data_IF_765300483889
#
_entry.id   IF_765300483889
#
_cell.length_a   1.000
_cell.length_b   1.000
_cell.length_c   1.000
_cell.angle_alpha   90.00
_cell.angle_beta   90.00
_cell.angle_gamma   90.00
#
_symmetry.space_group_name_H-M   'P 1'
#
loop_
_entity.id
_entity.type
_entity.pdbx_description
1 polymer ?
#
# COMPACT_ATOMS: atom_id res chain seq x y z
N UNK A 1 -13.28 -16.18 21.98
CA UNK A 1 -12.66 -15.28 21.36
C UNK A 1 -13.27 -13.86 22.17
N UNK A 2 -14.81 -13.63 21.93
CA UNK A 2 -15.54 -12.42 22.51
C UNK A 2 -15.22 -12.28 24.12
N UNK A 3 -15.05 -12.69 24.53
CA UNK A 3 -14.65 -12.91 26.02
C UNK A 3 -13.19 -12.45 26.49
N UNK A 4 -12.22 -12.51 25.54
CA UNK A 4 -10.84 -12.25 26.11
C UNK A 4 -10.45 -10.43 25.26
N UNK A 5 -11.60 -9.85 24.92
CA UNK A 5 -11.41 -8.86 24.82
C UNK A 5 -12.10 -7.30 25.19
N UNK A 6 -13.03 -8.08 26.40
CA UNK A 6 -13.87 -7.07 27.30
C UNK A 6 -13.05 -7.50 28.90
N UNK A 7 -11.80 -7.61 29.15
CA UNK A 7 -11.62 -7.77 30.43
C UNK A 7 -10.59 -6.27 30.83
N UNK A 8 -10.57 -5.71 32.02
CA UNK A 8 -9.82 -4.54 32.34
C UNK A 8 -8.31 -4.71 31.86
N UNK A 9 -7.87 -6.31 31.97
CA UNK A 9 -6.58 -6.80 32.11
C UNK A 9 -6.01 -7.19 31.21
N UNK A 10 -6.24 -6.76 29.75
CA UNK A 10 -5.58 -7.57 28.80
C UNK A 10 -4.83 -6.37 28.17
N UNK A 11 -4.10 -5.55 28.65
CA UNK A 11 -2.94 -4.71 28.81
C UNK A 11 -1.97 -5.86 28.37
N UNK A 12 -1.68 -7.09 28.95
CA UNK A 12 -0.64 -7.95 28.97
C UNK A 12 -0.37 -8.43 27.40
N UNK A 13 -1.08 -8.24 26.48
CA UNK A 13 -1.27 -8.13 25.69
C UNK A 13 0.04 -7.37 24.79
N UNK A 14 0.19 -6.19 24.86
CA UNK A 14 1.12 -5.06 24.92
C UNK A 14 2.28 -5.20 25.34
N UNK A 15 2.27 -6.26 26.53
CA UNK A 15 3.56 -6.50 27.10
C UNK A 15 4.35 -8.15 26.72
N UNK A 16 3.59 -8.68 26.08
CA UNK A 16 3.91 -10.25 25.69
C UNK A 16 3.67 -10.13 24.11
N UNK A 17 3.15 -8.93 23.34
CA UNK A 17 3.67 -10.17 22.28
C UNK A 17 4.97 -9.52 21.42
N UNK A 18 5.78 -10.55 21.70
CA UNK A 18 6.87 -10.57 21.02
C UNK A 18 6.57 -10.76 19.35
N UNK A 19 6.57 -9.49 18.64
CA UNK A 19 6.39 -9.46 17.61
C UNK A 19 7.54 -10.61 16.38
N UNK A 20 7.47 -11.01 15.92
CA UNK A 20 8.16 -11.96 15.04
C UNK A 20 9.63 -11.37 14.31
N UNK A 21 10.31 -11.32 14.48
CA UNK A 21 11.93 -10.46 14.12
C UNK A 21 11.37 -9.95 12.47
N UNK A 22 11.42 -11.08 11.83
CA UNK A 22 11.52 -11.06 9.95
C UNK A 22 9.78 -11.96 10.03
N UNK A 23 9.15 -11.13 9.12
CA UNK A 23 7.82 -11.92 8.55
C UNK A 23 8.62 -12.61 7.55
N UNK A 24 8.28 -13.87 7.15
CA UNK A 24 8.56 -15.11 6.21
C UNK A 24 7.86 -14.63 4.71
N UNK A 25 8.89 -14.11 4.22
CA UNK A 25 7.88 -13.81 2.61
C UNK A 25 8.24 -15.18 1.87
N UNK A 26 7.17 -15.38 1.03
CA UNK A 26 7.44 -16.40 0.14
C UNK A 26 8.85 -15.73 -1.03
N UNK A 27 9.16 -16.51 -1.54
CA UNK A 27 10.28 -16.31 -2.50
C UNK A 27 9.83 -15.07 -3.42
N UNK A 28 10.82 -15.14 -4.47
CA UNK A 28 10.21 -13.79 -5.66
C UNK A 28 9.60 -14.67 -6.98
N UNK A 29 9.73 -15.98 -7.19
CA UNK A 29 9.18 -16.58 -8.02
C UNK A 29 7.78 -17.18 -7.56
N UNK A 30 7.84 -16.88 -6.37
CA UNK A 30 6.73 -18.13 -5.47
C UNK A 30 5.17 -17.67 -5.95
N UNK A 31 4.84 -18.50 -6.91
CA UNK A 31 2.95 -18.09 -7.19
C UNK A 31 1.95 -18.07 -5.89
N UNK A 32 2.46 -18.46 -5.21
CA UNK A 32 1.55 -18.44 -3.42
C UNK A 32 1.48 -17.04 -3.12
N UNK A 33 2.30 -16.15 -3.69
CA UNK A 33 2.14 -14.51 -2.78
C UNK A 33 2.87 -13.37 -3.66
N UNK A 34 1.13 -13.08 -4.69
CA UNK A 34 1.64 -12.21 -5.43
C UNK A 34 0.89 -11.07 -5.08
N UNK A 35 0.22 -10.67 -4.73
CA UNK A 35 -0.09 -9.87 -3.52
C UNK A 35 -0.10 -9.88 -2.28
N UNK A 36 0.41 -8.16 -1.93
CA UNK A 36 0.75 -7.78 -0.03
C UNK A 36 -0.51 -6.54 -0.05
N UNK A 37 -0.90 -6.64 0.90
CA UNK A 37 -2.06 -5.57 2.03
C UNK A 37 -0.84 -4.53 2.45
N UNK A 38 -0.88 -3.70 1.93
CA UNK A 38 -0.34 -2.16 2.52
C UNK A 38 -0.92 -1.37 3.00
N UNK A 39 -2.38 -1.10 3.14
CA UNK A 39 -2.96 -0.67 4.60
C UNK A 39 -4.25 -1.34 5.33
N UNK A 40 -4.73 -1.21 6.24
CA UNK A 40 -5.90 -1.49 6.48
C UNK A 40 -6.38 -0.74 7.62
N UNK A 41 -7.71 -0.96 8.15
CA UNK A 41 -7.92 -0.72 9.60
C UNK A 41 -7.02 -0.28 10.93
N UNK A 42 -5.85 -1.00 10.75
CA UNK A 42 -4.85 -1.09 11.66
C UNK A 42 -3.40 -0.05 11.03
N UNK A 43 -3.65 0.29 10.24
CA UNK A 43 -2.91 1.35 9.59
C UNK A 43 -2.01 0.63 8.24
N UNK A 44 -1.08 1.64 8.07
CA UNK A 44 -0.17 1.08 6.80
C UNK A 44 1.76 -0.10 6.86
N UNK A 45 1.83 -0.77 6.26
CA UNK A 45 2.90 -1.35 6.35
C UNK A 45 3.88 -0.75 5.21
N UNK A 46 3.61 0.46 4.23
CA UNK A 46 4.15 0.87 3.59
C UNK A 46 5.97 1.04 4.12
N UNK A 47 5.76 1.84 5.29
CA UNK A 47 7.20 2.04 5.36
C UNK A 47 6.95 2.59 6.39
N UNK A 48 8.15 2.03 7.82
CA UNK A 48 7.95 2.26 9.21
C UNK A 48 7.37 3.63 9.51
N UNK A 49 7.79 5.00 8.90
CA UNK A 49 7.54 6.63 8.76
C UNK A 49 6.44 7.10 8.68
N UNK A 50 5.71 5.85 8.06
CA UNK A 50 4.32 6.90 7.74
C UNK A 50 3.51 7.05 8.47
N UNK A 51 2.41 8.12 7.33
CA UNK A 51 1.60 8.64 8.27
C UNK A 51 0.15 7.69 9.12
N UNK A 52 0.39 6.40 8.69
CA UNK A 52 -0.80 5.41 9.21
C UNK A 52 0.32 4.64 10.23
N UNK A 53 0.91 4.85 11.30
CA UNK A 53 1.33 3.95 12.20
C UNK A 53 0.44 2.79 12.67
N UNK A 54 1.20 1.41 12.41
CA UNK A 54 0.36 0.16 13.00
C UNK A 54 -0.01 0.08 14.20
N UNK A 55 -1.12 -0.22 14.38
CA UNK A 55 -2.03 -0.12 15.62
C UNK A 55 -3.24 -1.40 15.90
N UNK A 56 -3.35 -1.96 16.98
CA UNK A 56 -4.02 -2.85 17.00
C UNK A 56 -5.63 -1.69 18.20
N UNK A 57 -5.40 -1.12 18.55
CA UNK A 57 -6.54 -0.11 18.97
C UNK A 57 -6.23 1.62 19.28
N UNK A 58 -7.02 2.07 19.37
CA UNK A 58 -7.32 3.54 19.94
C UNK A 58 -7.56 3.54 21.42
N UNK A 59 -7.03 3.44 22.34
CA UNK A 59 -7.60 3.50 23.53
C UNK A 59 -7.70 4.69 23.90
N UNK A 60 -8.79 5.00 24.95
CA UNK A 60 -9.28 6.23 25.26
C UNK A 60 -8.24 7.02 26.58
N UNK A 61 -8.33 8.18 26.67
CA UNK A 61 -7.78 8.88 28.12
C UNK A 61 -6.66 8.67 28.57
N UNK A 62 -5.85 8.36 29.60
CA UNK A 62 -4.39 8.25 29.71
C UNK A 62 -3.93 7.30 29.65
N UNK A 63 -4.32 6.67 28.06
CA UNK A 63 -3.35 5.32 27.63
C UNK A 63 -2.35 5.96 27.39
N UNK A 64 -0.97 5.39 27.82
CA UNK A 64 0.36 5.58 27.48
C UNK A 64 -0.22 5.57 25.91
N UNK A 65 0.84 6.61 25.46
CA UNK A 65 0.55 6.74 23.54
C UNK A 65 1.43 5.22 22.81
N UNK A 66 2.79 4.82 23.62
CA UNK A 66 3.95 3.95 22.94
C UNK A 66 3.52 2.75 23.12
N UNK A 67 2.17 1.95 23.95
CA UNK A 67 1.64 1.13 23.81
C UNK A 67 0.67 1.13 22.82
N UNK A 68 0.63 1.67 22.02
CA UNK A 68 -0.02 1.31 20.95
C UNK A 68 0.38 1.57 19.77
N UNK A 69 1.90 1.54 19.55
CA UNK A 69 2.63 1.41 18.43
C UNK A 69 3.08 -0.15 18.63
N UNK A 70 2.26 -0.78 17.44
CA UNK A 70 2.47 -2.19 17.17
C UNK A 70 3.56 -2.04 16.00
N UNK A 71 4.35 -1.03 15.50
CA UNK A 71 5.03 -1.43 14.25
C UNK A 71 6.07 -2.57 14.67
N UNK A 72 6.44 -3.13 13.39
CA UNK A 72 8.00 -4.07 13.64
C UNK A 72 9.30 -3.10 13.66
N UNK A 73 10.30 -3.02 14.07
CA UNK A 73 11.44 -2.81 14.14
C UNK A 73 11.99 -2.32 12.48
N UNK A 74 12.71 -1.39 11.67
CA UNK A 74 12.70 -1.23 10.60
C UNK A 74 14.20 -1.72 10.55
N UNK A 75 14.31 -2.51 8.83
CA UNK A 75 15.59 -3.31 8.47
C UNK A 75 15.42 -4.45 9.02
N UNK A 76 14.11 -4.92 8.87
CA UNK A 76 13.92 -6.56 9.08
C UNK A 76 12.98 -6.92 7.71
N UNK A 77 13.05 -6.33 7.02
CA UNK A 77 12.17 -6.87 5.90
C UNK A 77 10.67 -6.86 6.29
N UNK A 78 9.60 -6.15 7.10
CA UNK A 78 8.40 -6.34 7.55
C UNK A 78 7.43 -5.31 7.03
N UNK A 79 7.95 -4.62 6.36
CA UNK A 79 7.99 -3.27 5.64
C UNK A 79 7.88 -3.68 4.21
N UNK A 80 6.35 -3.42 3.03
CA UNK A 80 6.45 -3.26 1.89
C UNK A 80 7.63 -3.24 0.81
N UNK A 81 7.91 -1.52 0.90
CA UNK A 81 9.20 -1.16 0.96
C UNK A 81 10.84 -2.43 0.83
N UNK A 82 10.63 -2.18 1.99
CA UNK A 82 11.68 -3.67 2.37
C UNK A 82 11.40 -4.61 2.07
N UNK A 83 10.47 -5.34 1.61
CA UNK A 83 9.85 -6.25 0.28
C UNK A 83 10.37 -6.48 -1.05
N UNK A 84 9.65 -5.10 -1.50
CA UNK A 84 10.78 -4.90 -2.64
C UNK A 84 11.85 -4.48 -2.95
N UNK A 85 12.15 -3.73 -2.22
CA UNK A 85 13.87 -3.86 -2.30
C UNK A 85 14.60 -4.85 -2.34
N UNK A 86 14.04 -5.92 -1.54
CA UNK A 86 14.21 -7.41 -1.42
C UNK A 86 14.17 -7.93 -2.50
N UNK A 87 13.92 -7.48 -3.45
CA UNK A 87 13.53 -8.28 -4.73
C UNK A 87 12.48 -9.04 -5.32
N UNK A 88 11.54 -8.80 -4.17
CA UNK A 88 9.72 -9.52 -4.02
C UNK A 88 8.85 -8.59 -4.84
N UNK A 89 8.31 -9.52 -6.08
CA UNK A 89 7.26 -8.79 -7.10
C UNK A 89 6.07 -8.89 -6.36
N UNK A 90 5.60 -8.32 -5.76
CA UNK A 90 4.44 -7.88 -4.74
C UNK A 90 3.12 -6.85 -5.36
N UNK A 91 2.19 -7.46 -5.92
CA UNK A 91 1.32 -6.13 -6.12
C UNK A 91 0.91 -5.89 -4.93
N UNK A 92 0.03 -4.44 -4.87
CA UNK A 92 -0.68 -3.99 -4.11
C UNK A 92 -1.84 -4.00 -3.62
N UNK A 93 -2.65 -4.04 -2.58
CA UNK A 93 -4.03 -4.18 -2.20
C UNK A 93 -4.13 -3.58 -0.81
N UNK A 94 -5.00 -3.42 -0.79
CA UNK A 94 -5.67 -2.40 0.80
C UNK A 94 -6.85 -3.37 1.15
N UNK A 95 -7.07 -3.03 2.12
CA UNK A 95 -8.58 -4.36 3.51
C UNK A 95 -8.54 -3.50 4.21
N UNK A 96 -10.51 -3.92 4.36
CA UNK A 96 -10.90 -3.59 5.73
C UNK A 96 -9.93 -4.18 6.85
N UNK A 97 -9.80 -5.33 7.10
CA UNK A 97 -9.45 -6.02 7.91
C UNK A 97 -10.21 -6.03 8.90
N UNK A 98 -11.33 -5.97 8.81
CA UNK A 98 -12.82 -5.94 9.73
C UNK A 98 -13.37 -7.52 9.60
N UNK A 99 -13.29 -8.22 10.94
CA UNK A 99 -13.13 -9.52 11.26
C UNK A 99 -14.40 -9.25 12.25
N UNK A 100 -15.27 -8.44 11.99
CA UNK A 100 -17.12 -8.31 12.43
C UNK A 100 -17.81 -7.54 11.74
N UNK A 101 -18.94 -8.81 11.65
CA UNK A 101 -20.04 -8.29 11.06
C UNK A 101 -21.27 -7.75 12.00
N UNK A 102 -20.98 -6.19 12.14
CA UNK A 102 -21.86 -6.01 12.98
C UNK A 102 -22.87 -5.64 12.71
N UNK A 103 -24.27 -6.30 13.49
CA UNK A 103 -25.39 -5.74 12.95
C UNK A 103 -25.92 -4.45 13.31
N UNK A 104 -25.09 -3.85 14.34
CA UNK A 104 -25.23 -1.85 14.14
C UNK A 104 -23.93 -1.48 14.61
N UNK A 105 -23.30 -0.58 13.67
CA UNK A 105 -22.01 0.29 13.56
C UNK A 105 -21.61 1.18 14.66
N UNK A 106 -22.91 1.33 15.34
CA UNK A 106 -22.91 2.14 16.28
C UNK A 106 -22.36 1.47 17.53
N UNK A 107 -22.57 0.40 17.69
CA UNK A 107 -22.22 -0.06 18.78
C UNK A 107 -21.34 -1.44 18.93
N UNK A 108 -19.85 -1.20 17.84
CA UNK A 108 -19.13 -2.13 17.65
C UNK A 108 -17.92 -1.29 17.96
N UNK A 109 -16.36 -1.63 18.17
CA UNK A 109 -15.84 -0.71 18.31
C UNK A 109 -15.22 0.52 16.80
N UNK A 110 -15.13 1.79 16.74
CA UNK A 110 -14.47 2.21 15.93
C UNK A 110 -13.39 1.91 15.08
N UNK A 111 -13.51 2.02 13.88
CA UNK A 111 -12.29 1.44 13.17
C UNK A 111 -10.98 2.37 13.84
N UNK A 112 -9.78 1.87 14.08
CA UNK A 112 -8.72 2.31 14.02
C UNK A 112 -8.69 3.85 12.87
N UNK A 113 -8.34 3.27 11.87
CA UNK A 113 -8.83 4.16 10.24
C UNK A 113 -9.52 3.78 9.68
N UNK A 114 -10.18 4.65 8.74
CA UNK A 114 -11.27 4.19 7.80
C UNK A 114 -10.24 2.48 7.14
N UNK A 115 -12.09 1.75 6.80
CA UNK A 115 -11.49 0.50 5.95
C UNK A 115 -10.54 0.89 4.46
N UNK A 116 -9.62 0.39 4.47
CA UNK A 116 -8.99 -0.53 2.92
C UNK A 116 -9.90 -0.51 1.72
N UNK A 117 -9.07 -0.44 0.92
CA UNK A 117 -10.07 -0.65 -0.54
C UNK A 117 -8.87 -1.53 -1.38
N UNK A 118 -9.57 -2.83 -1.33
CA UNK A 118 -8.73 -3.01 -2.98
C UNK A 118 -9.37 -2.72 -4.23
N UNK A 119 -8.21 -2.13 -5.15
CA UNK A 119 -9.43 -1.82 -6.81
C UNK A 119 -8.65 -2.44 -7.69
N UNK A 120 -9.58 -3.46 -8.50
CA UNK A 120 -9.03 -4.61 -9.22
C UNK A 120 -9.09 -4.25 -10.97
N UNK A 121 -8.49 -4.12 -11.26
CA UNK A 121 -8.47 -3.33 -13.00
C UNK A 121 -8.31 -4.62 -13.84
N UNK A 122 -9.84 -5.23 -14.01
CA UNK A 122 -10.49 -6.43 -14.57
C UNK A 122 -11.07 -5.65 -15.88
N UNK A 123 -10.52 -6.22 -17.49
CA UNK A 123 -11.47 -6.17 -18.50
C UNK A 123 -13.06 -6.27 -18.00
N UNK A 124 -13.75 -7.63 -17.60
CA UNK A 124 -14.52 -7.73 -17.72
C UNK A 124 -15.25 -7.90 -15.90
N UNK A 125 -16.16 -7.67 -15.60
CA UNK A 125 -16.61 -7.78 -14.32
C UNK A 125 -17.18 -9.55 -14.23
N UNK A 126 -16.42 -10.56 -14.94
CA UNK A 126 -16.39 -12.08 -14.35
C UNK A 126 -15.48 -12.29 -13.39
N UNK A 127 -15.05 -13.54 -12.63
CA UNK A 127 -14.43 -14.43 -11.66
C UNK A 127 -13.30 -14.45 -12.57
N UNK A 128 -13.25 -14.82 -14.00
CA UNK A 128 -11.77 -15.19 -14.45
C UNK A 128 -11.03 -13.89 -14.89
N UNK A 129 -11.87 -12.76 -15.61
CA UNK A 129 -11.05 -11.36 -15.08
C UNK A 129 -10.44 -11.14 -14.56
N UNK A 130 -11.38 -10.96 -12.72
CA UNK A 130 -10.98 -10.42 -11.98
C UNK A 130 -9.86 -11.19 -11.47
N UNK A 131 -10.03 -12.78 -11.57
CA UNK A 131 -8.49 -13.59 -10.65
C UNK A 131 -7.55 -13.17 -12.05
N UNK A 132 -7.47 -13.16 -13.34
CA UNK A 132 -6.40 -12.16 -14.11
C UNK A 132 -5.56 -10.73 -13.80
N UNK A 133 -6.48 -10.42 -13.44
CA UNK A 133 -6.13 -9.09 -12.95
C UNK A 133 -5.55 -9.14 -11.64
N UNK A 134 -5.73 -10.00 -10.65
CA UNK A 134 -5.05 -10.46 -9.30
C UNK A 134 -3.71 -11.08 -9.73
N UNK A 135 -4.16 -12.11 -10.34
CA UNK A 135 -2.63 -12.64 -10.71
C UNK A 135 -1.33 -11.79 -11.33
N UNK A 136 -1.98 -10.89 -12.15
CA UNK A 136 -0.72 -9.96 -12.74
C UNK A 136 -1.08 -9.14 -11.90
N UNK A 137 -1.22 -8.86 -11.17
CA UNK A 137 -0.70 -7.46 -10.27
C UNK A 137 -1.71 -6.41 -10.86
N UNK A 138 -2.47 -6.15 -11.82
CA UNK A 138 -3.29 -5.19 -11.89
C UNK A 138 -4.04 -4.62 -11.37
N UNK A 139 -3.85 -3.96 -10.08
CA UNK A 139 -4.65 -4.11 -8.81
C UNK A 139 -3.64 -2.68 -8.00
N UNK A 140 -4.87 -1.94 -7.17
CA UNK A 140 -4.15 -0.71 -6.66
C UNK A 140 -4.56 -0.67 -5.15
N UNK A 141 -4.43 -0.66 -4.19
CA UNK A 141 -4.88 -0.02 -2.68
C UNK A 141 -4.98 1.30 -2.30
N UNK A 142 -6.35 1.64 -1.66
CA UNK A 142 -6.76 2.99 -1.27
C UNK A 142 -7.20 3.21 0.18
N UNK A 143 -7.22 4.04 1.34
CA UNK A 143 -7.45 4.31 2.19
C UNK A 143 -9.01 4.23 2.91
N UNK A 144 -9.57 4.01 1.54
CA UNK A 144 -11.30 3.52 1.67
C UNK A 144 -11.99 4.72 1.03
N UNK A 145 -11.55 6.31 -0.02
CA UNK A 145 -11.69 7.03 -0.68
C UNK A 145 -11.65 6.30 -2.08
N UNK A 146 -12.75 6.13 -3.19
CA UNK A 146 -12.79 5.51 -4.52
C UNK A 146 -11.60 6.13 -5.35
N UNK A 147 -10.63 6.33 -5.33
CA UNK A 147 -9.98 7.26 -6.39
C UNK A 147 -9.35 5.82 -7.38
N UNK A 148 -9.43 6.63 -8.49
CA UNK A 148 -9.02 5.92 -9.80
C UNK A 148 -7.51 6.05 -9.91
N UNK A 149 -6.57 5.19 -9.99
CA UNK A 149 -5.54 5.31 -10.50
C UNK A 149 -4.87 4.45 -12.20
N UNK A 150 -3.88 4.54 -12.43
CA UNK A 150 -3.05 3.93 -13.64
C UNK A 150 -1.85 4.35 -13.72
N UNK A 151 -1.14 3.35 -14.18
CA UNK A 151 0.37 3.90 -14.37
C UNK A 151 0.24 2.82 -15.13
N UNK A 152 1.82 3.29 -16.43
CA UNK A 152 1.97 2.74 -17.54
C UNK A 152 3.48 3.23 -17.49
N UNK A 153 4.32 1.42 -18.04
CA UNK A 153 5.73 2.00 -18.81
C UNK A 153 6.12 1.70 -19.96
N UNK A 154 6.43 2.40 -20.77
CA UNK A 154 6.80 2.16 -22.38
C UNK A 154 5.54 1.37 -22.54
N UNK A 155 4.39 1.35 -22.09
CA UNK A 155 2.56 1.40 -22.59
C UNK A 155 2.15 -0.02 -21.88
N UNK A 156 3.21 -1.13 -20.71
CA UNK A 156 2.59 -1.74 -19.77
C UNK A 156 2.19 -1.37 -18.60
N UNK A 157 1.19 -2.02 -18.06
CA UNK A 157 0.51 -1.29 -17.25
C UNK A 157 1.25 -1.96 -15.87
N UNK A 158 0.35 -1.18 -14.34
CA UNK A 158 0.93 -1.71 -13.16
C UNK A 158 0.80 -3.03 -13.07
N UNK A 159 1.56 -3.53 -12.37
CA UNK A 159 1.77 -5.06 -12.10
C UNK A 159 3.01 -5.65 -13.17
N UNK A 160 2.96 -5.13 -14.38
CA UNK A 160 4.10 -5.78 -15.27
C UNK A 160 5.75 -5.67 -15.10
N UNK A 161 6.26 -6.68 -15.56
CA UNK A 161 7.81 -7.24 -15.79
C UNK A 161 8.05 -6.81 -17.17
N UNK A 162 8.99 -6.01 -17.62
CA UNK A 162 9.82 -5.80 -19.08
C UNK A 162 10.75 -5.62 -18.49
N UNK A 163 11.62 -5.85 -19.64
CA UNK A 163 12.90 -5.56 -20.32
C UNK A 163 13.17 -4.50 -21.20
N UNK A 164 13.79 -3.36 -21.14
CA UNK A 164 14.18 -2.04 -21.46
C UNK A 164 15.68 -1.76 -21.60
N UNK A 165 16.08 -1.23 -23.41
CA UNK A 165 17.53 -0.77 -23.37
C UNK A 165 17.36 0.77 -23.15
N UNK A 166 16.40 1.64 -22.77
CA UNK A 166 16.13 2.94 -23.11
C UNK A 166 15.62 3.14 -21.55
N UNK A 167 15.77 4.98 -21.40
CA UNK A 167 15.20 5.43 -20.05
C UNK A 167 13.77 5.17 -20.22
N UNK A 168 12.66 4.43 -19.30
CA UNK A 168 11.46 4.55 -18.86
C UNK A 168 10.65 5.39 -19.16
N UNK A 169 9.80 5.21 -20.57
CA UNK A 169 8.63 6.45 -20.69
C UNK A 169 7.77 6.03 -19.27
N UNK A 170 7.21 7.19 -18.17
CA UNK A 170 6.39 6.41 -17.65
C UNK A 170 5.37 7.57 -17.31
N UNK A 171 4.00 6.88 -17.90
CA UNK A 171 2.69 7.76 -17.95
C UNK A 171 1.93 7.39 -16.78
N UNK A 172 0.97 8.40 -16.36
CA UNK A 172 0.14 7.84 -15.18
C UNK A 172 -1.67 8.78 -15.47
N UNK A 173 -2.68 8.68 -14.69
CA UNK A 173 -3.65 9.19 -14.28
C UNK A 173 -4.24 8.80 -12.99
N UNK A 174 -4.85 9.86 -12.63
CA UNK A 174 -4.79 10.19 -11.06
C UNK A 174 -6.40 10.92 -10.83
N UNK A 175 -7.15 10.06 -11.20
CA UNK A 175 -8.88 11.09 -10.44
C UNK A 175 -8.89 10.88 -8.92
N UNK A 176 -8.96 11.66 -8.37
CA UNK A 176 -9.24 12.01 -6.87
C UNK A 176 -10.65 12.05 -6.33
N UNK A 177 -11.12 11.68 -5.55
CA UNK A 177 -12.72 12.02 -4.96
C UNK A 177 -12.36 13.84 -4.29
N UNK A 178 -11.36 13.68 -4.05
CA UNK A 178 -11.45 15.57 -3.24
C UNK A 178 -9.99 16.14 -3.37
N UNK A 179 -9.23 17.21 -3.79
CA UNK A 179 -8.24 17.73 -4.59
C UNK A 179 -7.40 17.11 -3.96
N UNK A 180 -6.40 16.72 -4.76
CA UNK A 180 -4.84 15.99 -4.39
C UNK A 180 -3.87 17.16 -3.91
N UNK A 181 -3.51 16.47 -2.62
CA UNK A 181 -2.37 17.42 -2.30
C UNK A 181 -1.26 16.33 -2.76
N UNK A 182 -0.81 15.76 -3.14
CA UNK A 182 0.54 15.12 -3.52
C UNK A 182 0.13 13.75 -4.18
N UNK A 183 1.35 14.27 -5.39
CA UNK A 183 1.39 12.60 -6.17
C UNK A 183 2.90 12.38 -6.72
N UNK A 184 3.28 11.08 -6.16
CA UNK A 184 4.60 11.09 -6.01
C UNK A 184 4.54 9.80 -6.95
N UNK A 185 5.54 9.68 -8.30
CA UNK A 185 6.02 8.10 -8.65
C UNK A 185 7.36 8.39 -7.90
N UNK A 186 7.55 6.73 -7.33
CA UNK A 186 8.38 6.35 -7.07
C UNK A 186 9.35 5.82 -7.18
N UNK A 187 10.65 5.53 -7.28
CA UNK A 187 11.41 4.64 -7.72
C UNK A 187 12.11 4.31 -6.82
N UNK A 188 12.63 2.62 -7.10
CA UNK A 188 13.85 1.98 -6.58
C UNK A 188 14.83 1.51 -7.28
N UNK A 189 16.12 1.61 -7.17
CA UNK A 189 16.96 1.30 -8.20
C UNK A 189 17.95 0.78 -7.22
N UNK A 190 18.99 0.57 -8.18
CA UNK A 190 20.98 0.34 -7.08
C UNK A 190 21.17 1.51 -6.25
N UNK A 191 20.62 2.66 -6.79
CA UNK A 191 20.74 3.68 -6.01
C UNK A 191 19.88 4.23 -4.57
N UNK A 192 18.80 3.23 -4.58
CA UNK A 192 17.89 3.17 -3.48
C UNK A 192 16.43 3.57 -3.78
N UNK A 193 16.06 4.21 -2.98
CA UNK A 193 14.36 4.87 -3.17
C UNK A 193 14.43 6.09 -3.53
N UNK A 194 13.77 6.95 -4.37
CA UNK A 194 13.91 7.93 -4.67
C UNK A 194 13.01 8.38 -5.75
N UNK A 195 12.29 9.75 -5.74
CA UNK A 195 11.13 10.19 -6.16
C UNK A 195 11.42 10.37 -8.03
N UNK A 196 10.74 9.85 -9.20
CA UNK A 196 11.08 9.97 -10.49
C UNK A 196 9.66 11.16 -11.00
N UNK A 197 8.66 11.57 -10.22
CA UNK A 197 8.12 12.19 -10.63
C UNK A 197 6.97 13.16 -9.40
N UNK A 198 7.16 14.21 -9.13
CA UNK A 198 5.81 14.54 -8.09
C UNK A 198 5.44 16.08 -9.08
N UNK A 199 3.69 15.69 -8.03
CA UNK A 199 2.94 17.04 -8.43
C UNK A 199 2.71 17.40 -6.90
N UNK A 200 2.51 19.01 -6.50
CA UNK A 200 1.83 18.86 -5.45
C UNK A 200 0.64 19.75 -5.66
N UNK A 201 -0.69 19.74 -4.72
CA UNK A 201 -1.89 20.37 -5.16
C UNK A 201 -1.64 21.68 -5.18
N UNK A 202 -2.52 22.20 -6.29
CA UNK A 202 -3.09 23.26 -6.60
C UNK A 202 -4.41 23.29 -6.53
N UNK A 203 -5.47 22.52 -5.61
CA UNK A 203 -6.78 22.44 -5.64
C UNK A 203 -7.22 21.35 -6.60
N UNK A 204 -6.74 20.98 -7.62
CA UNK A 204 -7.17 19.85 -8.81
C UNK A 204 -7.77 18.90 -8.18
N UNK A 205 -8.61 18.18 -8.42
CA UNK A 205 -8.40 16.82 -8.36
C UNK A 205 -8.21 15.52 -9.17
N UNK A 206 -7.63 16.14 -10.17
CA UNK A 206 -6.57 14.87 -11.29
C UNK A 206 -5.05 15.34 -11.78
N UNK A 207 -4.58 14.15 -11.59
CA UNK A 207 -3.07 14.44 -12.20
C UNK A 207 -3.07 13.67 -13.09
N UNK A 208 -2.12 14.15 -13.91
CA UNK A 208 -1.56 13.31 -15.12
C UNK A 208 0.10 13.49 -15.16
N UNK A 209 0.64 12.17 -15.54
CA UNK A 209 1.91 12.07 -15.82
C UNK A 209 2.55 11.74 -17.00
N UNK A 210 3.27 12.28 -17.35
CA UNK A 210 4.40 11.84 -18.54
C UNK A 210 5.60 12.77 -18.34
N UNK A 211 6.75 11.50 -18.38
CA UNK A 211 7.72 11.74 -18.35
C UNK A 211 8.87 10.52 -18.34
N UNK A 212 10.01 10.90 -18.77
CA UNK A 212 11.19 9.87 -19.26
C UNK A 212 11.89 10.09 -17.98
N UNK A 213 12.47 9.01 -17.07
CA UNK A 213 13.09 8.75 -16.12
C UNK A 213 14.88 8.43 -16.56
N UNK A 214 15.63 9.64 -16.77
CA UNK A 214 16.66 9.75 -17.32
C UNK A 214 17.63 9.36 -15.97
N UNK A 215 17.36 9.38 -14.55
CA UNK A 215 17.60 9.30 -13.45
C UNK A 215 18.05 7.51 -13.24
N UNK A 216 17.00 6.81 -13.87
CA UNK A 216 17.34 5.34 -13.61
C UNK A 216 18.55 4.91 -13.87
N UNK A 217 18.74 3.51 -12.91
CA UNK A 217 19.95 3.07 -12.83
C UNK A 217 19.35 1.58 -12.59
N UNK A 218 20.40 0.17 -13.37
CA UNK A 218 20.02 -0.60 -13.20
C UNK A 218 18.83 -1.18 -13.45
N UNK A 219 18.53 -2.18 -12.69
CA UNK A 219 17.12 -2.82 -12.81
C UNK A 219 16.45 -1.77 -12.18
N UNK A 220 15.21 -0.95 -11.87
CA UNK A 220 14.17 -0.73 -11.68
C UNK A 220 12.75 -1.45 -11.22
N UNK A 221 11.97 -0.12 -10.14
CA UNK A 221 10.87 -0.35 -10.02
C UNK A 221 10.08 1.02 -9.55
N UNK A 222 8.66 1.12 -10.18
CA UNK A 222 7.92 2.61 -10.19
C UNK A 222 6.67 1.86 -9.60
N UNK A 223 6.17 2.95 -8.63
CA UNK A 223 4.61 2.78 -7.80
C UNK A 223 4.52 4.05 -7.74
N UNK A 224 2.93 4.42 -7.92
CA UNK A 224 2.44 5.71 -7.69
C UNK A 224 2.16 5.82 -6.17
N UNK A 225 1.95 6.99 -5.17
CA UNK A 225 1.47 7.24 -4.11
C UNK A 225 0.62 8.34 -4.35
N UNK A 226 -0.49 8.75 -3.59
CA UNK A 226 -1.32 9.78 -3.92
C UNK A 226 -2.06 9.71 -3.10
N UNK A 227 -1.91 11.72 -2.23
CA UNK A 227 -1.96 11.49 -0.52
C UNK A 227 -3.58 12.80 -1.35
N UNK A 228 -4.10 12.88 -0.58
CA UNK A 228 -5.74 14.33 -0.52
C UNK A 228 -5.92 14.71 -0.02
N UNK A 229 -6.46 15.91 0.34
CA UNK A 229 -6.32 16.82 1.15
C UNK A 229 -7.11 16.52 2.26
N UNK A 230 -8.18 15.59 2.08
CA UNK A 230 -8.65 14.84 3.01
C UNK A 230 -8.60 13.86 3.81
N UNK A 231 -7.22 13.90 3.52
CA UNK A 231 -6.31 12.63 4.63
C UNK A 231 -6.36 11.56 3.73
N UNK A 232 -6.61 11.18 2.61
CA UNK A 232 -6.77 9.86 2.30
C UNK A 232 -5.85 9.66 1.37
N UNK A 233 -5.24 8.19 0.85
CA UNK A 233 -4.44 7.62 0.19
C UNK A 233 -5.18 6.50 -0.76
N UNK A 234 -3.45 6.80 -1.82
CA UNK A 234 -3.98 5.37 -2.52
C UNK A 234 -2.23 5.01 -2.90
N UNK A 235 -1.91 4.29 -3.11
CA UNK A 235 -0.97 3.09 -3.82
C UNK A 235 -1.16 2.38 -4.59
N UNK A 236 -0.72 2.80 -6.35
CA UNK A 236 -0.27 1.69 -7.23
C UNK A 236 0.35 0.39 -6.80
N UNK A 237 0.19 -0.76 -7.86
CA UNK A 237 0.86 -1.70 -7.86
C UNK A 237 2.52 -1.48 -8.76
N UNK A 238 3.69 -1.74 -8.18
CA UNK A 238 4.50 -1.43 -8.89
C UNK A 238 5.13 -1.38 -10.37
N UNK A 239 5.54 -1.21 -11.09
CA UNK A 239 6.29 -1.43 -12.74
C UNK A 239 7.56 -2.18 -12.03
N UNK A 240 7.82 -3.38 -13.05
CA UNK A 240 9.08 -3.47 -12.76
C UNK A 240 9.82 -3.71 -14.41
N UNK A 241 11.23 -2.84 -14.17
CA UNK A 241 11.67 -2.13 -15.07
C UNK A 241 13.43 -2.98 -15.15
N UNK A 242 13.36 -3.89 -16.01
CA UNK A 242 15.05 -5.06 -16.05
C UNK A 242 15.77 -4.20 -17.37
N UNK A 243 17.06 -4.43 -16.55
CA UNK A 243 18.18 -3.65 -17.51
C UNK A 243 19.22 -5.11 -17.77
#
# INVERSE_FOLDING_TARGET
WRRVFMTPFNWLKFLRMRLPEPYTWWGPESEQQRLVEIYSMHGSSERHDGPFPITHGKPRGWFPRFLADDRCNPGRGNYVQEALAGGLRLGVIAGSDRHDYALDERFYPLDVYPGGLAAVWAEELTAASVWDALWNRRVYGTSGARLILELFADGHPMGAEYTCSSFPHLQGRIIGTAPLKRVELLRHDESGYGVAWSAYGEGGEEAYIDCVDERARGHAFYYLRVEQEDGHWAWSSPIWVLR
#
